data_IF_902305322238
#
_entry.id   IF_902305322238
#
_cell.length_a   1.000
_cell.length_b   1.000
_cell.length_c   1.000
_cell.angle_alpha   90.00
_cell.angle_beta   90.00
_cell.angle_gamma   90.00
#
_symmetry.space_group_name_H-M   'P 1'
#
loop_
_entity.id
_entity.type
_entity.pdbx_description
1 polymer ?
#
# COMPACT_ATOMS: atom_id res chain seq x y z
N UNK A 1 -35.06 5.64 2.44
CA UNK A 1 -33.18 5.39 2.74
C UNK A 1 -32.91 4.71 1.89
N UNK A 2 -31.65 5.57 1.29
CA UNK A 2 -30.70 4.75 0.06
C UNK A 2 -29.68 5.61 -0.78
N UNK A 3 -29.83 6.92 -0.83
CA UNK A 3 -29.15 7.78 -1.48
C UNK A 3 -27.87 8.20 -1.16
N UNK A 4 -27.58 8.52 0.11
CA UNK A 4 -25.96 9.14 0.98
C UNK A 4 -24.55 7.81 0.71
N UNK A 5 -25.45 6.93 0.48
CA UNK A 5 -24.08 6.00 0.89
C UNK A 5 -23.51 6.36 -0.95
N UNK A 6 -24.69 6.00 -2.02
CA UNK A 6 -23.71 6.40 -3.30
C UNK A 6 -23.50 7.63 -3.49
N UNK A 7 -24.19 8.65 -3.14
CA UNK A 7 -23.47 10.00 -3.21
C UNK A 7 -22.08 10.35 -2.89
N UNK A 8 -21.74 9.29 -1.58
CA UNK A 8 -20.32 9.60 -1.07
C UNK A 8 -19.55 8.85 -1.85
N UNK A 9 -19.87 7.62 -2.45
CA UNK A 9 -19.19 6.61 -3.50
C UNK A 9 -18.46 7.04 -4.10
N UNK A 10 -19.79 8.22 -5.04
CA UNK A 10 -19.35 8.72 -6.42
C UNK A 10 -18.12 9.98 -6.09
N UNK A 11 -18.61 10.79 -4.99
CA UNK A 11 -17.60 12.02 -4.79
C UNK A 11 -16.12 11.03 -4.85
N UNK A 12 -16.14 9.89 -3.97
CA UNK A 12 -14.78 9.21 -3.68
C UNK A 12 -14.23 8.90 -4.94
N UNK A 13 -15.27 8.02 -5.79
CA UNK A 13 -14.64 7.35 -7.03
C UNK A 13 -13.89 8.53 -7.36
N UNK A 14 -14.50 9.93 -7.94
CA UNK A 14 -13.59 11.34 -8.68
C UNK A 14 -12.48 11.65 -7.64
N UNK A 15 -12.49 11.21 -6.46
CA UNK A 15 -10.92 11.73 -5.64
C UNK A 15 -10.00 10.52 -5.85
N UNK A 16 -10.42 9.25 -6.01
CA UNK A 16 -9.41 8.13 -6.44
C UNK A 16 -9.05 8.24 -7.76
N UNK A 17 -9.52 9.23 -8.80
CA UNK A 17 -9.01 9.56 -10.07
C UNK A 17 -8.05 10.39 -10.32
N UNK A 18 -8.56 11.95 -9.53
CA UNK A 18 -7.53 13.01 -9.31
C UNK A 18 -6.52 12.62 -8.62
N UNK A 19 -6.69 11.87 -7.61
CA UNK A 19 -5.86 11.55 -6.29
C UNK A 19 -4.76 10.21 -7.05
N UNK A 20 -5.65 9.31 -7.24
CA UNK A 20 -5.42 8.11 -7.47
C UNK A 20 -5.42 7.12 -6.43
N UNK A 21 -5.66 5.64 -6.19
CA UNK A 21 -5.85 4.50 -5.69
C UNK A 21 -4.79 4.39 -4.28
N UNK A 22 -3.61 5.21 -4.26
CA UNK A 22 -2.62 4.87 -3.77
C UNK A 22 -2.63 5.91 -2.68
N UNK A 23 -3.18 7.76 -2.69
CA UNK A 23 -3.04 8.70 -2.48
C UNK A 23 -3.44 8.64 -1.25
N UNK A 24 -4.96 8.24 -1.27
CA UNK A 24 -5.82 8.21 0.11
C UNK A 24 -5.84 7.06 0.94
N UNK A 25 -5.11 5.81 1.18
CA UNK A 25 -4.73 4.67 2.09
C UNK A 25 -3.87 6.05 2.89
N UNK A 26 -2.55 6.40 1.62
CA UNK A 26 -1.66 6.91 2.28
C UNK A 26 -1.36 8.08 3.03
N UNK A 27 -2.50 9.25 2.61
CA UNK A 27 -3.37 10.01 3.72
C UNK A 27 -4.20 9.90 4.90
N UNK A 28 -5.25 8.71 4.74
CA UNK A 28 -5.58 7.82 5.87
C UNK A 28 -4.89 7.78 7.14
N UNK A 29 -3.65 7.06 6.58
CA UNK A 29 -2.75 6.25 7.23
C UNK A 29 -1.92 7.27 8.44
N UNK A 30 -1.73 8.46 8.03
CA UNK A 30 -1.21 9.49 8.67
C UNK A 30 -1.91 10.11 9.79
N UNK A 31 -3.14 10.52 8.74
CA UNK A 31 -4.06 10.97 9.78
C UNK A 31 -4.66 9.85 10.78
N UNK A 32 -4.94 8.72 10.52
CA UNK A 32 -5.41 7.36 11.61
C UNK A 32 -4.73 7.06 12.82
N UNK A 33 -3.00 7.72 12.11
CA UNK A 33 -1.95 7.77 13.38
C UNK A 33 -1.78 8.71 14.35
N UNK A 34 -2.24 10.19 13.75
CA UNK A 34 -2.11 11.38 14.26
C UNK A 34 -3.41 10.90 15.39
N UNK A 35 -4.54 11.01 15.13
CA UNK A 35 -6.01 10.66 15.42
C UNK A 35 -5.65 9.56 16.52
N UNK A 36 -5.15 8.55 16.87
CA UNK A 36 -4.41 7.41 17.49
C UNK A 36 -4.35 8.19 18.56
N UNK A 37 -2.69 8.64 18.13
CA UNK A 37 -1.74 9.42 19.35
C UNK A 37 -2.45 10.46 20.09
N UNK A 38 -3.44 11.47 19.20
CA UNK A 38 -4.39 12.49 19.84
C UNK A 38 -5.01 11.75 20.89
N UNK A 39 -5.72 10.35 20.93
CA UNK A 39 -6.69 10.05 21.78
C UNK A 39 -5.93 9.21 22.82
N UNK A 40 -4.84 8.94 22.71
CA UNK A 40 -4.10 8.08 23.52
C UNK A 40 -3.39 9.30 24.53
N UNK A 41 -3.16 10.35 24.22
CA UNK A 41 -2.63 11.42 24.84
C UNK A 41 -3.51 12.31 25.53
N UNK A 42 -4.89 11.99 25.31
CA UNK A 42 -6.63 12.86 25.92
C UNK A 42 -6.76 11.94 26.90
N UNK A 43 -6.52 10.89 27.26
CA UNK A 43 -6.28 9.93 28.56
C UNK A 43 -7.67 9.21 28.12
N UNK A 44 -6.95 8.29 27.55
CA UNK A 44 -7.36 7.02 26.63
C UNK A 44 -6.37 6.02 26.90
N UNK A 45 -6.14 5.45 28.27
CA UNK A 45 -5.18 4.86 28.62
C UNK A 45 -5.82 3.10 28.16
N UNK A 46 -5.58 2.17 27.60
CA UNK A 46 -5.86 1.16 27.21
C UNK A 46 -6.63 0.46 25.92
N UNK A 47 -5.47 0.93 25.12
CA UNK A 47 -5.92 0.03 23.20
C UNK A 47 -4.43 -0.17 22.53
N UNK A 48 -3.91 -0.85 23.32
CA UNK A 48 -2.79 -1.11 22.68
C UNK A 48 -3.17 -2.31 21.56
N UNK A 49 -3.67 -1.85 20.17
CA UNK A 49 -3.78 -2.57 18.87
C UNK A 49 -2.71 -2.23 17.96
N UNK A 50 -1.84 -2.89 17.95
CA UNK A 50 -0.86 -3.38 16.88
C UNK A 50 -1.16 -3.72 15.66
N UNK A 51 -1.35 -2.63 15.20
CA UNK A 51 -2.00 -2.46 13.66
C UNK A 51 -0.34 -2.72 12.56
N UNK A 52 0.98 -2.98 12.74
CA UNK A 52 1.83 -3.79 12.32
C UNK A 52 1.55 -4.74 11.33
N UNK A 53 0.93 -4.93 10.28
CA UNK A 53 1.28 -5.57 9.17
C UNK A 53 0.82 -5.36 8.19
N UNK A 54 0.63 -4.39 6.49
CA UNK A 54 0.65 -4.98 5.50
C UNK A 54 -0.67 -4.56 4.94
N UNK A 55 -0.19 -2.86 4.78
CA UNK A 55 -1.40 -1.83 3.37
C UNK A 55 0.03 -1.67 2.52
N UNK A 56 0.96 -1.92 2.62
CA UNK A 56 2.04 -1.58 1.77
C UNK A 56 1.68 -2.60 0.44
N UNK A 57 1.25 -2.27 -1.02
CA UNK A 57 0.51 -3.35 -1.72
C UNK A 57 2.32 -3.64 -2.19
N UNK A 58 2.17 -4.96 -1.94
CA UNK A 58 2.82 -6.35 -2.48
C UNK A 58 2.25 -7.17 -4.00
N UNK A 59 2.62 -6.02 -5.08
CA UNK A 59 2.29 -6.11 -6.45
C UNK A 59 3.25 -4.94 -7.22
N UNK A 60 4.22 -5.03 -6.59
CA UNK A 60 5.71 -4.60 -7.88
C UNK A 60 6.97 -4.84 -7.22
N UNK A 61 6.85 -6.53 -7.22
CA UNK A 61 8.49 -7.29 -7.83
C UNK A 61 8.00 -8.60 -8.19
N UNK A 62 7.44 -8.02 -9.49
CA UNK A 62 6.90 -9.46 -10.70
C UNK A 62 7.12 -8.62 -11.63
N UNK A 63 8.18 -8.10 -12.47
CA UNK A 63 8.70 -7.74 -13.53
C UNK A 63 10.17 -7.42 -13.66
N UNK A 64 10.81 -8.45 -14.35
CA UNK A 64 12.12 -8.31 -14.07
C UNK A 64 12.60 -9.39 -14.68
N UNK A 65 12.15 -9.84 -16.07
CA UNK A 65 12.38 -11.18 -16.92
C UNK A 65 14.25 -10.57 -17.16
N UNK A 66 15.20 -11.94 -16.45
CA UNK A 66 16.33 -11.26 -17.28
C UNK A 66 15.91 -13.40 -17.83
N UNK A 67 16.09 -13.23 -19.14
CA UNK A 67 16.09 -14.41 -19.86
C UNK A 67 16.26 -13.82 -21.06
N UNK A 68 17.95 -13.85 -21.57
CA UNK A 68 19.14 -13.69 -22.34
C UNK A 68 19.75 -14.90 -22.04
N UNK A 69 19.27 -15.76 -23.15
CA UNK A 69 20.08 -16.90 -23.69
C UNK A 69 20.72 -16.03 -24.41
N UNK A 70 22.18 -16.34 -23.96
CA UNK A 70 23.43 -16.58 -24.50
C UNK A 70 24.65 -16.88 -24.22
N UNK A 71 25.92 -17.52 -24.22
CA UNK A 71 26.04 -18.53 -25.50
C UNK A 71 27.08 -19.42 -25.24
N UNK A 72 27.05 -20.89 -25.54
CA UNK A 72 27.78 -21.42 -26.10
C UNK A 72 29.36 -21.49 -25.03
N UNK A 73 30.14 -21.90 -24.62
CA UNK A 73 31.27 -22.52 -25.12
C UNK A 73 31.59 -23.34 -23.14
N UNK A 74 31.43 -24.38 -23.56
CA UNK A 74 32.09 -25.99 -23.78
C UNK A 74 33.33 -25.64 -24.52
N UNK A 75 34.55 -26.50 -24.75
CA UNK A 75 35.11 -26.87 -23.80
C UNK A 75 36.93 -26.76 -23.37
N UNK A 76 37.61 -27.45 -22.98
CA UNK A 76 38.58 -27.88 -22.83
C UNK A 76 39.66 -27.03 -22.01
N UNK A 77 40.39 -27.54 -21.24
CA UNK A 77 42.29 -27.26 -20.81
C UNK A 77 42.88 -26.96 -20.24
N UNK A 78 43.69 -27.94 -19.12
CA UNK A 78 44.51 -27.55 -18.82
C UNK A 78 44.58 -26.98 -17.52
N UNK A 79 45.53 -27.19 -16.05
CA UNK A 79 46.24 -27.69 -15.52
C UNK A 79 45.99 -29.09 -14.35
#
# INVERSE_FOLDING_TARGET
MGLKGMEILLIMAVLLLLFGASRLPQLGSSLGSAIRNFKRGFGGEGDEAQADKKAGGSLSSSTGVQNDVAKSQTPSGHV
#
